data_IF_418578960400
#
_entry.id   IF_418578960400
#
_cell.length_a   1.000
_cell.length_b   1.000
_cell.length_c   1.000
_cell.angle_alpha   90.00
_cell.angle_beta   90.00
_cell.angle_gamma   90.00
#
_symmetry.space_group_name_H-M   'P 1'
#
loop_
_entity.id
_entity.type
_entity.pdbx_description
1 polymer ?
#
# COMPACT_ATOMS: atom_id res chain seq x y z
N UNK A 1 -11.89 2.15 6.39
CA UNK A 1 -11.57 3.18 5.61
C UNK A 1 -12.86 3.87 5.45
N UNK A 2 -13.06 5.14 6.24
CA UNK A 2 -13.61 6.47 5.83
C UNK A 2 -13.09 7.27 4.41
N UNK A 3 -13.09 7.13 3.56
CA UNK A 3 -12.49 7.75 2.52
C UNK A 3 -13.57 8.93 2.12
N UNK A 4 -13.62 10.34 2.90
CA UNK A 4 -14.48 11.58 2.88
C UNK A 4 -14.07 11.89 1.52
N UNK A 5 -15.07 12.21 0.78
CA UNK A 5 -15.29 12.90 -0.20
C UNK A 5 -15.25 14.62 0.33
N UNK A 6 -13.74 15.02 -0.01
CA UNK A 6 -13.46 16.27 0.07
C UNK A 6 -14.33 17.35 -1.05
N UNK A 7 -15.17 18.12 -0.39
CA UNK A 7 -15.65 18.91 -1.08
C UNK A 7 -14.58 20.42 -1.31
N UNK A 8 -13.21 20.30 -0.45
CA UNK A 8 -12.42 21.69 -0.66
C UNK A 8 -11.35 21.34 -1.76
N UNK A 9 -11.09 22.84 -2.39
CA UNK A 9 -10.28 22.82 -2.80
C UNK A 9 -8.65 22.59 -2.48
N UNK A 10 -8.65 21.55 -1.63
CA UNK A 10 -7.21 21.18 -1.29
C UNK A 10 -6.32 20.45 -2.05
N UNK A 11 -5.22 20.82 -2.62
CA UNK A 11 -4.30 20.05 -3.40
C UNK A 11 -4.26 18.15 -2.94
N UNK A 12 -4.68 17.22 -3.93
CA UNK A 12 -5.22 16.03 -3.33
C UNK A 12 -4.05 15.25 -2.63
N UNK A 13 -2.91 15.80 -2.70
CA UNK A 13 -1.65 15.46 -2.23
C UNK A 13 -1.44 15.72 -0.22
N UNK A 14 -2.34 16.55 0.26
CA UNK A 14 -2.82 16.95 1.24
C UNK A 14 -3.55 15.98 1.89
N UNK A 15 -4.60 15.04 1.23
CA UNK A 15 -5.51 14.14 2.31
C UNK A 15 -4.71 13.29 2.44
N UNK A 16 -3.33 12.55 1.03
CA UNK A 16 -2.57 11.22 0.97
C UNK A 16 -2.00 11.94 2.14
N UNK A 17 -0.84 13.17 2.49
CA UNK A 17 0.09 13.67 3.16
C UNK A 17 -0.73 13.56 4.83
N UNK A 18 -1.86 13.24 4.82
CA UNK A 18 -2.56 13.10 6.37
C UNK A 18 -2.94 12.06 6.73
N UNK A 19 -3.19 10.74 5.55
CA UNK A 19 -3.13 9.66 6.13
C UNK A 19 -1.77 8.99 6.08
N UNK A 20 -0.74 9.24 5.48
CA UNK A 20 -0.09 8.86 5.51
C UNK A 20 1.03 9.42 6.87
N UNK A 21 0.66 10.30 7.88
CA UNK A 21 0.88 10.77 8.99
C UNK A 21 -0.09 10.11 9.95
N UNK A 22 -0.91 9.98 9.76
CA UNK A 22 -1.80 8.83 10.66
C UNK A 22 -1.29 7.46 10.24
N UNK A 23 -1.05 7.23 9.62
CA UNK A 23 -1.01 5.47 9.78
C UNK A 23 0.67 5.45 10.38
N UNK A 24 1.82 5.63 9.34
CA UNK A 24 2.84 5.45 9.40
C UNK A 24 4.23 6.67 10.53
N UNK A 25 3.16 7.73 10.38
CA UNK A 25 3.58 8.76 11.50
C UNK A 25 4.73 9.91 10.11
N UNK A 26 4.28 9.81 8.75
CA UNK A 26 5.08 10.28 7.94
C UNK A 26 5.15 12.08 8.17
N UNK A 27 6.26 12.98 8.82
CA UNK A 27 5.62 13.81 9.30
C UNK A 27 4.80 14.76 8.06
N UNK A 28 3.84 15.58 8.23
CA UNK A 28 3.14 16.39 7.13
C UNK A 28 3.90 18.51 6.93
N UNK A 29 4.81 18.62 7.77
CA UNK A 29 5.38 19.44 7.78
C UNK A 29 6.69 19.23 7.16
N UNK A 30 7.25 19.54 5.89
CA UNK A 30 8.53 19.57 5.58
C UNK A 30 9.45 19.37 6.74
N UNK A 31 9.94 20.85 7.49
CA UNK A 31 10.31 21.10 8.72
C UNK A 31 10.98 19.95 9.69
N UNK A 32 9.55 18.99 9.48
CA UNK A 32 10.12 18.00 10.76
C UNK A 32 10.55 16.63 9.77
N UNK A 33 10.86 16.67 9.09
CA UNK A 33 11.73 15.56 8.22
C UNK A 33 12.78 15.68 8.62
N UNK A 34 13.19 14.58 8.80
CA UNK A 34 14.96 14.30 9.52
C UNK A 34 15.50 14.64 8.05
N UNK A 35 16.38 15.72 8.77
CA UNK A 35 17.41 15.97 7.70
C UNK A 35 18.75 14.75 7.50
N UNK A 36 19.22 14.70 6.16
CA UNK A 36 18.94 15.65 5.08
C UNK A 36 17.93 15.30 3.93
N UNK A 37 16.78 14.74 4.78
CA UNK A 37 15.79 14.06 3.50
C UNK A 37 14.47 15.12 3.45
N UNK A 38 14.32 14.91 2.20
CA UNK A 38 13.21 15.52 1.52
C UNK A 38 12.03 14.37 0.83
N UNK A 39 10.69 15.28 0.50
CA UNK A 39 10.01 14.75 0.13
C UNK A 39 8.99 16.01 -0.73
N UNK A 40 9.42 15.13 -2.08
CA UNK A 40 9.49 15.95 -3.18
C UNK A 40 8.08 15.09 -4.08
N UNK A 41 7.40 15.88 -4.24
CA UNK A 41 5.65 15.76 -5.08
C UNK A 41 5.76 15.57 -6.63
N UNK A 42 6.15 14.38 -7.00
CA UNK A 42 6.06 13.92 -8.64
C UNK A 42 4.75 14.24 -9.13
N UNK A 43 4.01 13.42 -9.31
CA UNK A 43 2.70 13.43 -10.19
C UNK A 43 1.63 12.59 -9.64
N UNK A 44 0.56 12.93 -9.68
CA UNK A 44 -0.78 12.43 -10.15
C UNK A 44 -0.04 11.00 -10.94
N UNK A 45 -0.84 9.87 -10.50
CA UNK A 45 -1.20 8.86 -11.62
C UNK A 45 -2.51 9.09 -12.37
N UNK A 46 -2.92 7.89 -12.91
CA UNK A 46 -3.96 7.69 -14.02
C UNK A 46 -4.75 7.32 -12.87
N UNK A 47 -6.51 7.63 -12.97
CA UNK A 47 -7.87 6.97 -11.87
C UNK A 47 -7.29 5.49 -11.73
N UNK A 48 -7.13 4.92 -10.67
CA UNK A 48 -7.18 3.30 -10.52
C UNK A 48 -8.86 2.73 -9.83
N UNK A 49 -9.58 1.54 -10.20
CA UNK A 49 -10.68 1.25 -9.89
C UNK A 49 -10.15 -0.22 -8.68
N UNK A 50 -10.66 0.05 -7.65
CA UNK A 50 -10.46 -0.95 -7.06
C UNK A 50 -11.85 -2.19 -7.70
N UNK A 51 -11.79 -3.66 -7.02
CA UNK A 51 -12.88 -4.43 -7.02
C UNK A 51 -14.16 -4.24 -6.35
N UNK A 52 -14.12 -3.16 -5.84
CA UNK A 52 -15.00 -2.91 -4.36
C UNK A 52 -15.94 -1.16 -5.11
N UNK A 53 -15.32 -1.01 -5.76
CA UNK A 53 -16.44 0.07 -6.76
C UNK A 53 -15.38 1.32 -5.89
N UNK A 54 -14.51 1.17 -5.47
CA UNK A 54 -13.72 2.57 -4.92
C UNK A 54 -12.60 3.07 -6.34
N UNK A 55 -12.64 4.54 -6.29
CA UNK A 55 -12.00 5.05 -7.36
C UNK A 55 -11.31 5.42 -6.19
N UNK A 56 -9.86 6.08 -7.03
CA UNK A 56 -8.33 6.40 -6.36
C UNK A 56 -7.69 7.17 -7.21
N UNK A 57 -6.87 8.23 -6.92
CA UNK A 57 -6.08 9.10 -7.75
C UNK A 57 -4.93 8.93 -7.25
N UNK A 58 -3.91 8.15 -7.51
CA UNK A 58 -2.31 7.88 -6.77
C UNK A 58 -1.91 9.08 -7.11
N UNK A 59 -1.24 9.32 -5.91
CA UNK A 59 -0.24 10.33 -6.24
C UNK A 59 1.33 10.05 -5.35
N UNK A 60 2.17 10.46 -6.07
CA UNK A 60 3.76 9.71 -6.29
C UNK A 60 4.59 11.05 -5.39
N UNK A 61 5.63 10.44 -4.89
CA UNK A 61 6.44 11.79 -4.20
C UNK A 61 8.03 10.50 -4.35
N UNK A 62 9.06 11.40 -4.17
CA UNK A 62 10.16 10.95 -4.34
C UNK A 62 11.01 11.32 -2.91
N UNK A 63 11.27 10.25 -1.93
CA UNK A 63 11.62 10.48 -0.43
C UNK A 63 13.39 10.39 -0.94
N UNK A 64 14.10 11.51 -0.63
CA UNK A 64 15.81 11.67 -1.14
C UNK A 64 16.26 12.57 -0.16
N UNK A 65 17.49 12.58 -0.53
CA UNK A 65 18.75 13.34 0.25
C UNK A 65 19.20 14.39 -0.91
N UNK A 66 19.46 15.49 -0.83
CA UNK A 66 20.24 16.67 -1.81
C UNK A 66 21.71 16.42 -1.73
N UNK A 67 22.20 15.36 -1.12
CA UNK A 67 23.60 15.42 -0.76
C UNK A 67 24.30 15.00 -1.76
N UNK A 68 25.32 15.56 -2.44
CA UNK A 68 26.27 15.09 -3.69
C UNK A 68 26.95 13.95 -3.39
N UNK A 69 26.33 12.34 -4.44
CA UNK A 69 26.78 10.93 -4.17
C UNK A 69 28.34 11.48 -3.89
N UNK A 70 28.30 10.64 -2.83
CA UNK A 70 30.30 10.28 -2.41
C UNK A 70 31.03 11.44 -2.31
N UNK A 71 30.62 11.74 -0.86
CA UNK A 71 31.65 11.67 0.03
C UNK A 71 31.97 10.70 0.87
N UNK A 72 32.96 9.65 0.47
CA UNK A 72 33.61 8.47 0.66
C UNK A 72 34.10 8.33 2.13
N UNK A 73 34.16 9.38 2.83
CA UNK A 73 34.32 9.81 4.56
C UNK A 73 33.06 9.85 5.05
N UNK A 74 32.14 9.86 4.47
CA UNK A 74 30.95 10.44 5.04
C UNK A 74 29.42 10.23 3.99
N UNK A 75 28.86 8.60 3.74
CA UNK A 75 27.61 8.30 2.92
C UNK A 75 26.68 8.63 4.11
N UNK A 76 25.96 8.84 3.13
CA UNK A 76 24.80 9.65 2.66
C UNK A 76 23.81 8.24 3.50
N UNK A 77 23.34 8.79 5.34
CA UNK A 77 22.52 7.79 5.64
C UNK A 77 21.37 7.12 5.00
N UNK A 78 21.45 5.70 5.23
CA UNK A 78 19.84 5.28 4.23
C UNK A 78 18.62 5.63 5.10
N UNK A 79 17.38 5.93 4.04
CA UNK A 79 16.45 6.70 4.45
C UNK A 79 15.72 5.79 6.02
N UNK A 80 15.64 4.40 5.72
CA UNK A 80 15.73 3.22 6.71
C UNK A 80 16.34 3.34 8.13
N UNK A 81 17.29 4.23 7.97
CA UNK A 81 18.45 4.08 9.20
C UNK A 81 17.57 5.34 10.05
N UNK A 82 17.27 6.56 9.37
CA UNK A 82 17.28 7.64 9.92
C UNK A 82 15.36 8.06 10.27
N UNK A 83 14.41 7.32 9.40
CA UNK A 83 13.39 7.61 9.58
C UNK A 83 12.57 5.68 9.30
N UNK A 84 12.07 6.25 10.76
CA UNK A 84 12.00 4.82 11.40
C UNK A 84 10.45 4.84 11.56
N UNK A 85 9.46 4.42 10.78
CA UNK A 85 7.98 4.66 10.85
C UNK A 85 7.54 4.31 12.10
N UNK A 86 6.42 5.36 12.65
CA UNK A 86 5.68 5.15 13.73
C UNK A 86 4.26 4.73 13.63
N UNK A 87 3.86 3.57 13.76
CA UNK A 87 2.65 2.66 13.48
C UNK A 87 1.65 2.94 14.09
N UNK A 88 0.40 3.45 13.88
CA UNK A 88 -0.45 3.00 14.52
C UNK A 88 -0.84 1.77 14.63
N UNK A 89 -1.12 0.72 15.40
CA UNK A 89 -1.16 -0.86 15.72
C UNK A 89 -2.45 -0.90 15.12
N UNK A 90 -3.81 -0.21 14.89
CA UNK A 90 -5.43 -0.38 15.13
C UNK A 90 -5.32 -0.32 13.49
N UNK A 91 -4.24 0.33 12.37
CA UNK A 91 -4.41 0.60 11.11
C UNK A 91 -3.14 -0.12 10.05
N UNK A 92 -2.15 -0.49 11.11
CA UNK A 92 -0.69 -0.71 10.20
C UNK A 92 -0.16 -1.77 11.11
N UNK A 93 -0.16 -2.93 10.67
CA UNK A 93 0.60 -3.72 11.22
C UNK A 93 2.11 -4.08 11.01
N UNK A 94 2.16 -3.60 9.20
CA UNK A 94 4.07 -3.57 8.96
C UNK A 94 4.07 -2.43 8.65
N UNK A 95 5.61 -2.24 8.23
CA UNK A 95 5.71 -1.48 6.92
C UNK A 95 6.92 -2.18 6.36
N UNK A 96 7.13 -2.07 5.19
CA UNK A 96 8.33 -2.64 4.30
C UNK A 96 8.31 -2.20 3.08
N UNK A 97 9.42 -2.24 2.84
CA UNK A 97 10.36 -1.69 1.20
C UNK A 97 10.35 -3.01 0.48
N UNK A 98 10.23 -2.51 -1.32
CA UNK A 98 10.48 -3.49 -2.22
C UNK A 98 11.35 -2.75 -3.29
N UNK A 99 12.07 -3.59 -3.97
CA UNK A 99 12.94 -2.92 -4.98
C UNK A 99 11.79 -2.05 -6.17
N UNK A 100 11.78 -0.90 -6.75
CA UNK A 100 10.44 -0.64 -7.18
C UNK A 100 10.70 -1.01 -9.00
N UNK A 101 11.87 -1.39 -9.45
CA UNK A 101 12.33 -2.11 -10.80
C UNK A 101 11.57 -3.62 -10.35
N UNK A 102 11.86 -4.21 -9.54
CA UNK A 102 11.02 -5.28 -9.56
C UNK A 102 9.88 -5.70 -9.29
N UNK A 103 8.60 -4.72 -9.97
CA UNK A 103 7.51 -4.94 -10.40
C UNK A 103 7.40 -4.88 -11.61
N UNK A 104 8.41 -4.67 -12.63
CA UNK A 104 8.29 -4.91 -13.84
C UNK A 104 8.93 -6.78 -14.29
N UNK A 105 9.31 -7.56 -12.98
CA UNK A 105 9.28 -8.45 -13.37
C UNK A 105 8.92 -9.76 -13.60
N UNK A 106 9.11 -11.05 -13.72
CA UNK A 106 8.14 -12.16 -13.76
C UNK A 106 8.59 -13.23 -12.69
N UNK A 107 9.93 -12.96 -12.01
CA UNK A 107 10.78 -13.42 -11.00
C UNK A 107 11.77 -12.58 -10.24
N UNK A 108 12.25 -12.98 -8.97
CA UNK A 108 12.65 -12.48 -8.04
C UNK A 108 14.09 -12.06 -8.82
N UNK A 109 14.55 -11.17 -8.89
CA UNK A 109 15.83 -10.72 -8.58
C UNK A 109 16.67 -10.80 -7.95
N UNK A 110 18.22 -11.03 -7.38
CA UNK A 110 18.88 -11.41 -6.65
C UNK A 110 19.17 -10.17 -6.69
N UNK A 111 19.02 -9.30 -5.16
CA UNK A 111 19.37 -7.94 -4.36
C UNK A 111 20.74 -7.81 -5.03
N UNK A 112 21.28 -6.18 -5.33
CA UNK A 112 22.38 -5.61 -5.70
C UNK A 112 22.97 -5.23 -4.55
N UNK A 113 22.37 -5.61 -3.15
CA UNK A 113 23.02 -5.53 -2.15
C UNK A 113 23.93 -6.49 -1.64
N UNK A 114 23.97 -7.76 -2.73
CA UNK A 114 24.67 -8.76 -2.41
C UNK A 114 26.02 -8.17 -3.41
N UNK A 115 26.38 -7.22 -3.69
CA UNK A 115 27.34 -7.10 -4.32
C UNK A 115 28.71 -5.86 -3.35
N UNK A 116 27.95 -5.46 -1.88
CA UNK A 116 28.67 -4.34 -1.74
C UNK A 116 28.94 -4.28 -0.01
N UNK A 117 27.89 -5.64 0.45
CA UNK A 117 28.59 -6.20 1.91
C UNK A 117 29.13 -7.87 1.92
N UNK A 118 30.03 -8.22 1.94
CA UNK A 118 30.38 -9.68 1.86
C UNK A 118 29.52 -10.55 3.21
N UNK A 119 28.40 -9.82 3.59
CA UNK A 119 27.86 -10.56 4.27
C UNK A 119 26.67 -12.36 3.49
N UNK A 120 27.36 -12.86 4.22
CA UNK A 120 26.73 -14.29 3.46
C UNK A 120 25.57 -14.25 2.71
N UNK A 121 25.55 -14.67 1.73
CA UNK A 121 24.42 -14.71 1.06
C UNK A 121 22.99 -15.37 1.26
N UNK A 122 22.38 -15.21 2.47
CA UNK A 122 21.22 -16.16 2.40
C UNK A 122 20.50 -16.41 0.98
N UNK A 123 19.94 -17.60 1.25
CA UNK A 123 18.97 -17.71 -0.15
C UNK A 123 17.42 -16.75 0.44
N UNK A 124 16.92 -16.94 -0.91
CA UNK A 124 15.79 -16.27 -0.92
C UNK A 124 14.64 -16.87 -0.23
N UNK A 125 13.92 -16.62 0.76
CA UNK A 125 12.36 -17.95 0.93
C UNK A 125 12.16 -18.06 -0.26
N UNK A 126 11.55 -19.61 0.25
CA UNK A 126 10.80 -19.95 -1.15
C UNK A 126 9.44 -19.59 -1.60
N UNK A 127 9.54 -19.26 -2.85
CA UNK A 127 7.80 -19.28 -3.19
C UNK A 127 8.46 -18.48 -4.91
N UNK A 128 7.31 -17.81 -5.27
CA UNK A 128 7.58 -17.29 -6.43
C UNK A 128 7.16 -15.61 -6.26
N UNK A 129 8.04 -15.27 -7.05
CA UNK A 129 8.02 -13.39 -7.18
C UNK A 129 6.27 -12.95 -7.53
N UNK A 130 5.77 -13.13 -8.27
CA UNK A 130 4.43 -13.18 -9.08
C UNK A 130 3.73 -13.93 -9.62
N UNK A 131 2.74 -13.63 -9.24
CA UNK A 131 1.64 -14.80 -10.16
C UNK A 131 0.43 -13.50 -10.68
N UNK A 132 -0.05 -14.04 -11.44
CA UNK A 132 -1.37 -13.02 -11.96
C UNK A 132 -2.12 -13.86 -13.38
N UNK A 133 -3.60 -13.22 -13.02
CA UNK A 133 -4.44 -13.72 -13.79
C UNK A 133 -5.33 -13.01 -14.52
N UNK A 134 -5.57 -13.44 -15.75
CA UNK A 134 -7.03 -12.16 -16.18
C UNK A 134 -8.13 -12.94 -15.16
N UNK A 135 -8.86 -11.70 -15.08
CA UNK A 135 -10.63 -11.85 -14.94
C UNK A 135 -10.66 -10.75 -15.85
N UNK A 136 -12.46 -11.26 -16.04
CA UNK A 136 -13.22 -9.93 -16.65
C UNK A 136 -14.23 -9.66 -15.43
N UNK A 137 -14.29 -7.88 -15.68
CA UNK A 137 -14.88 -7.45 -15.21
C UNK A 137 -15.52 -6.14 -16.29
N UNK A 138 -17.24 -7.10 -16.18
CA UNK A 138 -18.00 -6.89 -17.21
C UNK A 138 -17.34 -6.93 -19.16
N UNK A 139 -17.54 -6.23 -19.25
CA UNK A 139 -17.18 -5.77 -20.92
C UNK A 139 -15.51 -6.13 -21.02
N UNK A 140 -14.84 -5.60 -19.95
CA UNK A 140 -13.21 -5.03 -19.52
C UNK A 140 -12.31 -6.16 -19.19
N UNK A 141 -11.46 -7.08 -20.45
CA UNK A 141 -10.83 -7.64 -19.57
C UNK A 141 -9.26 -7.09 -18.85
N UNK A 142 -9.32 -7.38 -17.32
CA UNK A 142 -8.75 -6.82 -16.30
C UNK A 142 -7.69 -7.74 -15.77
N UNK A 143 -6.53 -7.52 -15.82
CA UNK A 143 -4.95 -7.87 -15.22
C UNK A 143 -4.95 -7.72 -13.65
N UNK A 144 -4.76 -9.29 -13.14
CA UNK A 144 -4.67 -9.28 -11.27
C UNK A 144 -3.46 -9.71 -11.10
N UNK A 145 -3.18 -8.85 -10.67
CA UNK A 145 -1.35 -9.20 -10.27
C UNK A 145 -1.12 -9.26 -8.75
N UNK A 146 -0.15 -10.49 -8.22
CA UNK A 146 -0.17 -10.67 -6.99
C UNK A 146 1.42 -10.65 -7.32
N UNK A 147 2.06 -10.27 -5.78
CA UNK A 147 3.49 -9.95 -6.02
C UNK A 147 3.94 -11.12 -4.46
N UNK A 148 4.80 -11.30 -4.29
CA UNK A 148 5.49 -11.86 -2.83
C UNK A 148 6.84 -11.58 -2.51
N UNK A 149 6.87 -10.31 -1.92
CA UNK A 149 8.06 -9.39 -1.99
C UNK A 149 8.93 -10.27 -0.35
N UNK A 150 9.85 -11.35 -0.90
CA UNK A 150 10.65 -11.60 0.36
C UNK A 150 11.33 -10.41 1.39
N UNK A 151 11.07 -10.88 2.54
CA UNK A 151 11.19 -10.45 3.48
C UNK A 151 12.80 -11.00 4.08
N UNK A 152 13.71 -9.98 3.69
CA UNK A 152 15.34 -10.39 3.75
C UNK A 152 16.19 -9.49 4.13
N UNK A 153 16.29 -9.36 5.43
CA UNK A 153 17.43 -8.29 5.76
C UNK A 153 16.93 -6.70 5.62
N UNK A 154 15.33 -6.22 5.08
CA UNK A 154 14.78 -5.10 4.40
C UNK A 154 13.82 -4.83 6.42
N UNK A 155 13.90 -4.07 6.56
CA UNK A 155 13.74 -4.03 8.31
C UNK A 155 12.38 -3.50 7.77
N UNK A 156 11.57 -4.55 8.45
CA UNK A 156 10.18 -4.46 8.62
C UNK A 156 9.93 -3.52 9.85
N UNK A 157 9.24 -2.86 9.89
CA UNK A 157 8.75 -1.87 11.15
C UNK A 157 7.52 -2.67 11.16
N UNK A 158 7.66 -3.25 13.03
CA UNK A 158 6.35 -3.58 13.34
C UNK A 158 5.57 -2.91 14.62
N UNK A 159 4.73 -2.59 15.67
CA UNK A 159 4.14 -1.72 15.87
C UNK A 159 5.09 -1.88 17.58
N UNK A 160 5.59 -3.47 17.54
CA UNK A 160 5.61 -3.94 19.14
C UNK A 160 7.08 -3.65 18.89
N UNK A 161 8.34 -3.12 18.03
CA UNK A 161 10.12 -2.60 18.26
C UNK A 161 9.98 -1.41 18.79
N UNK A 162 8.65 -0.54 19.25
CA UNK A 162 9.17 1.05 19.56
C UNK A 162 8.50 0.83 20.91
N UNK A 163 9.22 0.48 22.44
CA UNK A 163 9.49 0.37 23.97
C UNK A 163 7.93 0.67 24.20
N UNK A 164 7.14 -0.07 24.68
CA UNK A 164 6.50 -0.33 25.60
C UNK A 164 5.48 -1.14 25.98
N UNK A 165 5.69 -2.50 26.85
CA UNK A 165 5.02 -3.60 26.82
C UNK A 165 4.56 -3.75 27.95
N UNK A 166 3.29 -3.29 27.58
CA UNK A 166 2.12 -3.44 28.47
C UNK A 166 0.39 -2.73 28.17
N UNK A 167 0.26 -3.84 27.00
CA UNK A 167 -1.05 -3.35 26.36
C UNK A 167 -1.67 -4.67 25.64
N UNK A 168 -2.82 -4.99 25.78
CA UNK A 168 -3.78 -6.25 26.21
C UNK A 168 -3.68 -7.14 24.20
N UNK A 169 -3.30 -6.53 23.50
CA UNK A 169 -2.90 -6.46 22.38
C UNK A 169 -2.02 -7.11 21.30
N UNK A 170 -0.73 -7.37 21.82
CA UNK A 170 0.06 -8.72 21.33
C UNK A 170 -0.29 -9.33 20.30
N UNK A 171 -1.62 -9.65 20.34
CA UNK A 171 -2.12 -10.80 19.62
C UNK A 171 -2.31 -10.59 17.91
N UNK A 172 -1.87 -9.30 17.54
CA UNK A 172 -2.01 -9.50 15.98
C UNK A 172 -0.81 -9.33 15.55
N UNK A 173 0.31 -8.17 16.40
CA UNK A 173 1.83 -8.51 15.67
C UNK A 173 2.28 -9.73 16.38
N UNK A 174 1.90 -10.60 17.32
CA UNK A 174 2.39 -12.11 17.63
C UNK A 174 1.48 -12.92 16.70
N UNK A 175 0.50 -12.79 15.97
CA UNK A 175 -0.24 -13.69 14.86
C UNK A 175 0.58 -13.23 13.54
N UNK A 176 1.07 -12.09 12.75
CA UNK A 176 2.12 -12.16 12.03
C UNK A 176 3.61 -12.65 12.51
N UNK A 177 4.20 -12.54 13.66
CA UNK A 177 5.14 -13.16 13.43
C UNK A 177 5.00 -14.46 13.90
N UNK A 178 4.19 -15.41 14.22
CA UNK A 178 3.90 -16.44 14.12
C UNK A 178 3.88 -17.48 12.61
N UNK A 179 2.89 -16.31 11.78
CA UNK A 179 2.54 -16.47 10.24
C UNK A 179 3.62 -15.85 9.98
N UNK A 180 4.47 -14.95 9.89
CA UNK A 180 6.05 -14.72 9.67
C UNK A 180 7.26 -15.57 9.47
N UNK A 181 7.18 -15.80 10.40
CA UNK A 181 8.00 -17.59 10.66
C UNK A 181 8.02 -18.89 9.79
N UNK A 182 6.29 -18.65 9.43
CA UNK A 182 5.81 -20.32 8.30
C UNK A 182 6.43 -18.95 6.74
N UNK A 183 6.22 -17.98 6.63
CA UNK A 183 5.90 -17.27 5.77
C UNK A 183 6.55 -16.11 5.52
N UNK A 184 8.30 -15.90 5.13
CA UNK A 184 9.06 -15.04 4.74
C UNK A 184 8.68 -13.82 3.43
N UNK A 185 7.83 -14.05 3.20
CA UNK A 185 6.85 -12.82 1.93
C UNK A 185 5.43 -12.62 1.97
N UNK A 186 5.73 -11.24 1.85
CA UNK A 186 4.43 -10.35 2.07
C UNK A 186 4.05 -10.31 0.51
N UNK A 187 2.65 -10.39 1.11
CA UNK A 187 1.69 -10.47 -0.46
C UNK A 187 0.97 -8.76 -0.87
N UNK A 188 1.81 -8.25 -2.25
CA UNK A 188 0.81 -7.47 -3.03
C UNK A 188 -0.17 -8.02 -4.10
N UNK A 189 -0.72 -7.22 -3.48
CA UNK A 189 -2.03 -7.27 -4.37
C UNK A 189 -3.41 -6.48 -4.61
N UNK A 190 -4.08 -6.85 -5.33
CA UNK A 190 -5.28 -6.29 -5.82
C UNK A 190 -5.11 -4.72 -6.71
N UNK A 191 -5.88 -3.50 -5.94
CA UNK A 191 -5.14 -1.85 -6.56
C UNK A 191 -3.87 -1.29 -5.89
N UNK A 192 -3.37 -2.20 -4.98
CA UNK A 192 -1.98 -1.51 -4.77
C UNK A 192 -0.82 -1.98 -5.96
N UNK A 193 -1.16 -3.42 -6.62
CA UNK A 193 -0.44 -4.20 -6.92
C UNK A 193 -0.66 -3.38 -8.33
N UNK A 194 -1.55 -3.39 -9.03
CA UNK A 194 -2.34 -2.65 -10.14
C UNK A 194 -1.71 -1.17 -10.39
N UNK A 195 -1.64 -0.46 -9.23
CA UNK A 195 -0.68 1.21 -9.00
C UNK A 195 0.53 0.88 -9.63
N UNK A 196 1.04 -0.21 -8.65
CA UNK A 196 2.49 -0.18 -8.93
C UNK A 196 3.75 -0.61 -9.83
N UNK A 197 2.97 -1.68 -10.70
CA UNK A 197 2.76 -1.89 -12.19
C UNK A 197 3.13 -0.69 -13.42
N UNK A 198 1.80 0.07 -12.83
CA UNK A 198 1.80 1.02 -13.75
C UNK A 198 2.63 2.24 -13.34
N UNK A 199 2.77 2.75 -12.25
CA UNK A 199 4.17 3.46 -11.53
C UNK A 199 5.39 2.90 -12.13
N UNK A 200 5.92 1.71 -12.04
CA UNK A 200 6.83 0.63 -12.52
C UNK A 200 6.97 1.39 -14.11
N UNK A 201 6.30 1.02 -14.93
CA UNK A 201 5.92 1.14 -16.40
C UNK A 201 6.81 2.81 -16.49
N UNK A 202 5.70 3.51 -15.75
CA UNK A 202 6.19 4.82 -16.36
C UNK A 202 7.27 5.44 -15.50
N UNK A 203 7.87 5.03 -14.71
CA UNK A 203 9.04 5.51 -14.02
C UNK A 203 10.23 5.45 -14.89
N UNK A 204 10.28 3.47 -15.06
CA UNK A 204 11.40 3.05 -16.16
C UNK A 204 10.99 3.01 -17.60
N UNK A 205 10.14 3.67 -17.82
CA UNK A 205 10.08 3.44 -19.21
C UNK A 205 9.70 1.94 -20.17
N UNK A 206 9.79 1.18 -19.55
CA UNK A 206 10.01 -0.32 -19.66
C UNK A 206 8.14 -1.59 -19.80
N UNK A 207 8.13 -2.16 -20.39
CA UNK A 207 6.84 -3.31 -20.13
C UNK A 207 7.75 -4.00 -19.42
N UNK A 208 6.54 -4.94 -18.74
CA UNK A 208 7.04 -5.92 -17.60
C UNK A 208 6.94 -7.40 -18.20
N UNK A 209 7.75 -7.95 -17.88
CA UNK A 209 7.72 -9.20 -18.45
C UNK A 209 6.69 -10.29 -18.33
N UNK A 210 5.75 -9.80 -17.86
CA UNK A 210 4.40 -10.53 -17.88
C UNK A 210 3.12 -9.92 -18.50
N UNK A 211 2.14 -10.36 -18.26
CA UNK A 211 0.93 -9.78 -18.91
C UNK A 211 0.21 -9.16 -18.34
N UNK A 212 -0.02 -8.03 -18.59
CA UNK A 212 -0.53 -6.65 -18.48
C UNK A 212 -1.74 -5.48 -19.21
N UNK A 213 -2.33 -5.08 -18.45
CA UNK A 213 -2.89 -4.03 -19.05
C UNK A 213 -2.49 -3.23 -20.34
N UNK A 214 -2.72 -2.89 -21.18
CA UNK A 214 -2.02 -2.03 -22.22
C UNK A 214 -2.11 -0.47 -22.14
N UNK A 215 -3.46 0.14 -21.25
CA UNK A 215 -3.56 1.27 -20.98
C UNK A 215 -2.70 1.55 -19.33
N UNK A 216 -2.63 2.79 -18.78
CA UNK A 216 -2.76 3.29 -17.42
C UNK A 216 -3.88 3.15 -17.23
N UNK A 217 -3.91 3.00 -15.88
CA UNK A 217 -5.32 2.97 -14.70
C UNK A 217 -6.57 2.66 -15.44
N UNK A 218 -7.61 2.84 -15.27
CA UNK A 218 -9.31 2.65 -15.28
C UNK A 218 -9.98 3.47 -15.74
N UNK A 219 -9.71 4.38 -16.23
CA UNK A 219 -10.26 5.49 -16.78
C UNK A 219 -12.01 4.91 -17.58
N UNK A 220 -11.32 4.25 -18.64
CA UNK A 220 -12.58 3.49 -19.12
C UNK A 220 -13.95 2.87 -18.49
N UNK A 221 -13.31 2.38 -17.78
CA UNK A 221 -13.93 0.87 -16.92
C UNK A 221 -14.68 2.05 -15.49
N UNK A 222 -13.76 3.46 -15.28
CA UNK A 222 -14.26 4.21 -14.03
C UNK A 222 -15.98 4.92 -14.69
N UNK A 223 -15.78 5.58 -15.99
CA UNK A 223 -16.48 5.79 -16.86
C UNK A 223 -18.08 5.00 -17.10
N UNK A 224 -17.59 3.70 -17.52
CA UNK A 224 -18.65 2.84 -17.47
C UNK A 224 -19.64 2.62 -16.24
N UNK A 225 -18.44 2.22 -15.10
CA UNK A 225 -19.36 2.34 -13.99
C UNK A 225 -20.27 3.41 -13.31
N UNK A 226 -19.72 4.39 -14.16
CA UNK A 226 -20.48 5.87 -13.50
C UNK A 226 -21.66 6.21 -13.96
N UNK A 227 -21.57 5.77 -15.54
CA UNK A 227 -22.99 5.59 -16.77
C UNK A 227 -23.66 4.62 -16.32
N UNK A 228 -23.44 3.31 -15.32
CA UNK A 228 -24.35 2.14 -15.23
C UNK A 228 -24.82 2.53 -13.82
N UNK A 229 -24.32 3.60 -13.18
CA UNK A 229 -24.62 3.90 -11.70
C UNK A 229 -23.89 3.35 -10.44
N UNK A 230 -23.30 2.34 -10.96
CA UNK A 230 -22.00 1.83 -10.08
C UNK A 230 -21.40 1.95 -9.04
N UNK A 231 -21.06 3.26 -9.47
CA UNK A 231 -19.91 3.93 -8.11
C UNK A 231 -21.34 4.72 -6.99
N UNK A 232 -21.51 3.46 -5.97
CA UNK A 232 -22.48 4.12 -5.14
C UNK A 232 -21.53 4.58 -4.01
N UNK A 233 -22.20 5.85 -3.81
CA UNK A 233 -21.30 6.26 -1.88
C UNK A 233 -22.52 5.52 -1.15
N UNK A 234 -20.94 4.65 -0.24
CA UNK A 234 -21.31 3.52 0.41
C UNK A 234 -22.47 4.21 1.69
N UNK A 235 -22.83 5.32 1.93
CA UNK A 235 -23.60 6.03 2.96
C UNK A 235 -25.21 5.70 2.74
N UNK A 236 -25.54 5.83 1.15
CA UNK A 236 -27.09 5.25 1.46
C UNK A 236 -27.54 4.12 1.82
N UNK A 237 -26.62 2.73 2.01
CA UNK A 237 -27.67 1.29 2.08
C UNK A 237 -27.87 1.82 3.98
N UNK A 238 -27.48 2.18 4.90
CA UNK A 238 -27.44 2.32 5.93
C UNK A 238 -28.66 2.77 7.05
N UNK A 239 -29.16 3.52 6.04
CA UNK A 239 -30.04 5.13 6.54
C UNK A 239 -31.97 4.01 6.24
N UNK A 240 -31.62 2.98 4.86
CA UNK A 240 -33.21 2.56 4.33
C UNK A 240 -33.55 1.25 5.30
N UNK A 241 -32.79 0.59 6.17
CA UNK A 241 -33.18 -0.34 6.08
C UNK A 241 -33.22 -0.68 7.82
N UNK A 242 -33.57 0.30 8.18
CA UNK A 242 -33.64 0.17 10.06
C UNK A 242 -35.16 0.77 10.53
N UNK A 243 -35.99 0.99 9.35
CA UNK A 243 -37.09 2.35 9.92
C UNK A 243 -38.56 1.28 9.60
N UNK A 244 -38.77 -0.22 10.05
CA UNK A 244 -39.76 -0.90 9.82
C UNK A 244 -39.64 -2.02 10.47
N UNK A 245 -39.92 -2.61 11.48
CA UNK A 245 -40.29 -4.22 12.10
C UNK A 245 -39.96 -4.09 13.15
N UNK A 246 -40.93 -3.41 14.35
CA UNK A 246 -41.04 -3.58 15.60
C UNK A 246 -41.90 -2.69 16.81
N UNK A 247 -42.88 -3.07 16.10
CA UNK A 247 -44.49 -2.49 16.97
C UNK A 247 -45.16 -3.64 16.66
N UNK A 248 -46.07 -4.32 17.62
CA UNK A 248 -47.13 -5.41 18.22
C UNK A 248 -46.21 -6.49 18.81
N UNK A 249 -46.57 -7.30 19.98
CA UNK A 249 -47.68 -7.24 20.65
C UNK A 249 -46.54 -7.98 21.95
N UNK A 250 -47.28 -7.07 23.32
CA UNK A 250 -47.20 -7.24 24.50
C UNK A 250 -48.53 -8.29 24.79
N UNK A 251 -48.60 -9.06 25.32
CA UNK A 251 -49.93 -9.77 26.41
C UNK A 251 -48.85 -10.70 27.17
N UNK A 252 -49.26 -10.81 28.61
CA UNK A 252 -49.22 -11.75 29.65
C UNK A 252 -50.11 -12.76 29.81
N UNK A 253 -50.15 -13.98 29.74
CA UNK A 253 -51.08 -14.69 30.85
C UNK A 253 -50.26 -15.51 31.59
N UNK A 254 -50.98 -14.98 32.85
CA UNK A 254 -50.70 -16.11 33.91
C UNK A 254 -51.91 -17.25 33.67
N UNK A 255 -51.38 -18.60 34.01
CA UNK A 255 -51.92 -19.60 35.24
C UNK A 255 -50.60 -20.75 35.65
#
# INVERSE_FOLDING_TARGET
MKCRRSTSNHPQDEIARREAWEEIGLPMDDARIPKPFKIEPLCYLPYNLARTELVVRPCVAFLHADEEPDDPEHPSPLVEERMIPRLDAKEVAAVFSAPFHNFLRATDQESPSSLANQRKQRPLPPGSWYEGNWIQWKDHPWRVHNFYVPVDDQRVTTPGNAMDADHPQGNLAEKLEEEQDQQRRFKVWGLTAHMLVDAARIAYGKEPEFECNPHFGDEEIILQAEREGSLVDKKRKRDEGAGEKDKEKTEPAKM
#
